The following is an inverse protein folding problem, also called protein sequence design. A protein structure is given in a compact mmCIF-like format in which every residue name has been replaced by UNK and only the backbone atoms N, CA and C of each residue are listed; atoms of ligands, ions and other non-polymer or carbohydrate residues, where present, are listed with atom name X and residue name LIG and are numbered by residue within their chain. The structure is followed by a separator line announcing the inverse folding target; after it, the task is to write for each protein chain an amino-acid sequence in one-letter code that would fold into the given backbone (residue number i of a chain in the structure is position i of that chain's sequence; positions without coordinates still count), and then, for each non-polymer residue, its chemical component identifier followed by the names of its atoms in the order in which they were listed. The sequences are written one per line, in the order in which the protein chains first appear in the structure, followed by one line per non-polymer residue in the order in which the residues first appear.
data_IF_288797908474
#
_entry.id   IF_288797908474
#
_cell.length_a   1.000
_cell.length_b   1.000
_cell.length_c   1.000
_cell.angle_alpha   90.00
_cell.angle_beta   90.00
_cell.angle_gamma   90.00
#
_symmetry.space_group_name_H-M   'P 1'
#
loop_
_entity.id
_entity.type
_entity.pdbx_description
1 polymer ?
#
# COMPACT_ATOMS: atom_id res chain seq x y z
N UNK A 1 -10.02 -24.11 17.45
CA UNK A 1 -11.69 -23.28 18.17
C UNK A 1 -11.31 -21.74 17.63
N UNK A 2 -11.46 -20.59 17.35
CA UNK A 2 -11.50 -19.21 16.61
C UNK A 2 -11.17 -19.03 14.81
N UNK A 3 -10.39 -20.17 14.23
CA UNK A 3 -10.58 -19.84 12.55
C UNK A 3 -11.63 -19.63 12.20
N UNK A 4 -13.11 -20.41 12.21
CA UNK A 4 -13.97 -19.73 12.13
C UNK A 4 -14.69 -18.63 12.42
N UNK A 5 -14.36 -18.09 13.32
CA UNK A 5 -14.52 -16.94 13.91
C UNK A 5 -13.54 -15.70 12.55
N UNK A 6 -12.49 -15.66 12.62
CA UNK A 6 -11.34 -15.09 11.49
C UNK A 6 -12.25 -15.22 9.79
N UNK A 7 -12.75 -16.39 9.68
CA UNK A 7 -13.36 -16.64 8.12
C UNK A 7 -14.52 -15.55 8.17
N UNK A 8 -15.92 -16.22 9.46
CA UNK A 8 -16.50 -15.03 9.87
C UNK A 8 -16.22 -13.38 9.68
N UNK A 9 -15.39 -13.07 10.49
CA UNK A 9 -15.17 -12.12 10.03
C UNK A 9 -13.98 -11.04 9.04
N UNK A 10 -13.53 -12.29 8.04
CA UNK A 10 -13.51 -11.72 7.01
C UNK A 10 -14.67 -11.58 5.63
N UNK A 11 -15.68 -12.98 5.99
CA UNK A 11 -16.62 -12.89 4.37
C UNK A 11 -18.22 -12.60 5.02
N UNK A 12 -18.32 -11.93 6.25
CA UNK A 12 -19.36 -12.13 6.46
C UNK A 12 -19.81 -10.23 6.63
N UNK A 13 -20.13 -9.30 5.83
CA UNK A 13 -20.24 -8.20 5.47
C UNK A 13 -21.64 -7.65 6.70
N UNK A 14 -21.15 -6.60 6.84
CA UNK A 14 -21.97 -5.80 8.12
C UNK A 14 -22.67 -4.62 7.33
N UNK A 15 -24.02 -4.85 6.42
CA UNK A 15 -24.18 -3.72 5.69
C UNK A 15 -24.23 -2.31 6.92
N UNK A 16 -24.88 -2.84 7.75
CA UNK A 16 -25.38 -1.37 8.91
C UNK A 16 -24.23 -0.25 9.16
N UNK A 17 -22.91 -1.30 9.07
CA UNK A 17 -21.82 -0.40 9.48
C UNK A 17 -21.35 0.47 8.17
N UNK A 18 -21.86 -0.13 6.62
CA UNK A 18 -21.44 1.22 5.46
C UNK A 18 -21.97 2.25 5.72
N UNK A 19 -21.26 3.65 5.96
CA UNK A 19 -21.25 4.52 5.70
C UNK A 19 -20.06 5.03 4.90
N UNK A 20 -20.43 6.86 4.26
CA UNK A 20 -19.40 7.50 3.62
C UNK A 20 -18.03 7.30 3.54
N UNK A 21 -17.92 7.22 5.20
CA UNK A 21 -16.15 7.36 5.38
C UNK A 21 -15.75 5.62 5.03
N UNK A 22 -16.73 4.55 5.43
CA UNK A 22 -16.13 3.27 4.87
C UNK A 22 -15.63 3.15 3.32
N UNK A 23 -16.78 4.21 2.86
CA UNK A 23 -16.29 4.18 1.37
C UNK A 23 -15.32 4.67 0.78
N UNK A 24 -14.93 5.96 1.02
CA UNK A 24 -13.98 6.74 1.44
C UNK A 24 -12.45 5.53 1.09
N UNK A 25 -13.16 4.95 2.78
CA UNK A 25 -11.62 4.58 3.10
C UNK A 25 -11.21 3.18 2.50
N UNK A 26 -12.46 2.66 1.61
CA UNK A 26 -12.13 1.37 0.86
C UNK A 26 -11.65 1.90 -0.69
N UNK A 27 -12.11 2.80 -1.07
CA UNK A 27 -11.59 3.81 -2.27
C UNK A 27 -9.95 4.13 -1.96
N UNK A 28 -10.29 4.98 -1.01
CA UNK A 28 -8.44 5.00 -0.83
C UNK A 28 -7.79 3.77 -0.84
N UNK A 29 -8.17 2.71 -0.08
CA UNK A 29 -7.08 1.63 0.40
C UNK A 29 -7.56 1.25 -1.11
N UNK A 30 -8.34 0.99 -2.48
CA UNK A 30 -7.81 0.60 -3.65
C UNK A 30 -6.81 1.23 -4.18
N UNK A 31 -7.16 2.33 -4.46
CA UNK A 31 -5.95 3.04 -5.05
C UNK A 31 -4.56 3.13 -4.61
N UNK A 32 -4.58 3.16 -3.35
CA UNK A 32 -3.11 2.69 -2.75
C UNK A 32 -2.40 1.29 -3.24
N UNK A 33 -3.32 0.44 -3.16
CA UNK A 33 -2.66 -1.19 -3.39
C UNK A 33 -2.62 -1.52 -5.00
N UNK A 34 -3.42 -0.74 -5.69
CA UNK A 34 -3.04 -0.19 -7.47
C UNK A 34 -1.93 0.80 -8.18
N UNK A 35 -1.68 0.93 -6.59
CA UNK A 35 -0.72 2.41 -7.02
C UNK A 35 -1.31 3.46 -7.74
N UNK A 36 -2.46 3.95 -7.85
CA UNK A 36 -3.52 4.62 -8.69
C UNK A 36 -3.11 6.63 -8.30
N UNK A 37 -3.63 6.85 -8.94
CA UNK A 37 -3.24 8.16 -8.71
C UNK A 37 -1.75 9.08 -8.34
N UNK A 38 -0.91 8.01 -7.93
CA UNK A 38 0.65 8.84 -7.10
C UNK A 38 2.00 8.98 -8.58
N UNK A 39 1.16 8.69 -9.93
CA UNK A 39 1.78 8.61 -10.66
C UNK A 39 3.14 7.74 -11.21
N UNK A 40 2.67 6.27 -10.05
CA UNK A 40 3.93 4.80 -10.60
C UNK A 40 3.81 4.32 -11.84
N UNK A 41 2.59 4.46 -12.00
CA UNK A 41 1.86 3.34 -13.37
C UNK A 41 2.09 4.01 -14.34
N UNK A 42 2.50 5.42 -14.19
CA UNK A 42 2.19 6.77 -15.88
C UNK A 42 4.13 5.83 -16.14
N UNK A 43 4.91 6.43 -14.92
CA UNK A 43 6.02 6.27 -14.86
C UNK A 43 6.64 4.75 -15.21
N UNK A 44 6.21 3.56 -15.20
CA UNK A 44 6.20 2.47 -15.57
C UNK A 44 5.90 2.39 -17.03
N UNK A 45 4.79 2.58 -17.35
CA UNK A 45 4.38 2.48 -18.74
C UNK A 45 5.49 3.19 -19.94
N UNK A 46 5.72 4.25 -19.10
CA UNK A 46 6.90 4.89 -20.05
C UNK A 46 7.95 3.98 -20.21
N UNK A 47 8.11 2.90 -20.04
CA UNK A 47 9.31 1.93 -19.95
C UNK A 47 8.63 0.82 -20.61
N UNK A 48 7.45 0.45 -20.90
CA UNK A 48 6.56 -0.54 -21.99
C UNK A 48 6.77 -0.48 -23.23
N UNK A 49 7.52 -1.77 -23.80
CA UNK A 49 7.20 -1.58 -25.11
C UNK A 49 5.80 -1.56 -25.95
N UNK A 50 5.65 -1.01 -26.93
CA UNK A 50 4.51 -0.84 -28.13
C UNK A 50 3.16 -2.05 -28.09
N UNK A 51 4.46 -3.11 -27.45
CA UNK A 51 3.73 -4.27 -27.83
C UNK A 51 2.28 -4.85 -26.63
N UNK A 52 2.73 -4.02 -25.53
CA UNK A 52 2.31 -4.51 -24.17
C UNK A 52 0.74 -3.72 -24.04
N UNK A 53 -0.09 -4.81 -24.38
CA UNK A 53 -1.52 -4.65 -24.20
C UNK A 53 -1.90 -4.08 -23.07
N UNK A 54 -2.52 -3.02 -22.56
CA UNK A 54 -2.39 -2.38 -21.94
C UNK A 54 -3.68 -2.73 -20.76
N UNK A 55 -4.98 -2.55 -21.29
CA UNK A 55 -6.24 -3.08 -21.01
C UNK A 55 -6.37 -4.51 -20.56
N UNK A 56 -5.72 -5.55 -21.12
CA UNK A 56 -5.36 -7.20 -20.30
C UNK A 56 -4.39 -6.75 -19.19
N UNK A 57 -3.15 -6.10 -19.07
CA UNK A 57 -2.35 -5.97 -17.80
C UNK A 57 -2.94 -5.26 -16.81
N UNK A 58 -3.63 -4.10 -17.16
CA UNK A 58 -4.54 -3.13 -15.88
C UNK A 58 -5.37 -4.42 -15.08
N UNK A 59 -6.36 -5.26 -16.12
CA UNK A 59 -7.43 -5.97 -15.44
C UNK A 59 -6.31 -7.51 -14.73
N UNK A 60 -5.17 -7.76 -15.17
CA UNK A 60 -4.17 -8.80 -14.49
C UNK A 60 -4.09 -8.77 -13.06
N UNK A 61 -3.84 -6.94 -13.05
CA UNK A 61 -2.73 -6.91 -11.70
C UNK A 61 -4.04 -6.58 -11.09
N UNK A 62 -5.02 -6.06 -11.19
CA UNK A 62 -5.97 -6.05 -10.22
C UNK A 62 -6.90 -7.49 -9.62
N UNK A 63 -6.94 -8.29 -10.69
CA UNK A 63 -7.25 -9.48 -10.25
C UNK A 63 -6.52 -10.07 -9.37
N UNK A 64 -4.92 -10.06 -9.58
CA UNK A 64 -3.64 -10.88 -9.09
C UNK A 64 -4.06 -9.51 -7.32
N UNK A 65 -3.64 -8.77 -7.76
CA UNK A 65 -4.09 -8.05 -6.57
C UNK A 65 -5.10 -8.24 -5.38
N UNK A 66 -6.26 -8.43 -5.97
CA UNK A 66 -7.45 -8.36 -5.18
C UNK A 66 -7.33 -10.05 -4.77
N UNK A 67 -6.51 -11.08 -5.23
CA UNK A 67 -6.42 -12.24 -4.91
C UNK A 67 -5.79 -12.98 -3.99
N UNK A 68 -4.36 -12.04 -4.24
CA UNK A 68 -3.62 -12.11 -2.97
C UNK A 68 -3.85 -11.61 -1.76
N UNK A 69 -4.39 -10.08 -1.55
CA UNK A 69 -5.32 -9.44 -0.49
C UNK A 69 -6.24 -10.56 0.07
N UNK A 70 -6.90 -11.39 -0.78
CA UNK A 70 -7.56 -11.96 0.15
C UNK A 70 -7.14 -13.05 0.81
N UNK A 71 -6.27 -13.75 -0.10
CA UNK A 71 -5.14 -14.81 0.57
C UNK A 71 -4.73 -14.53 2.30
N UNK A 72 -4.43 -13.27 1.66
CA UNK A 72 -3.39 -13.12 3.13
C UNK A 72 -4.62 -12.72 4.53
N UNK A 73 -5.64 -12.24 3.62
CA UNK A 73 -7.14 -12.43 4.89
C UNK A 73 -7.02 -13.74 5.27
N UNK A 74 -7.30 -14.80 4.84
CA UNK A 74 -7.77 -15.96 5.09
C UNK A 74 -6.82 -16.70 5.77
N UNK A 75 -5.30 -16.40 5.61
CA UNK A 75 -4.19 -16.58 6.78
C UNK A 75 -4.16 -16.13 7.53
N UNK A 76 -4.10 -14.47 7.99
CA UNK A 76 -4.21 -13.63 9.37
C UNK A 76 -5.21 -13.58 10.01
N UNK A 77 -6.46 -13.48 9.93
CA UNK A 77 -7.96 -13.32 10.13
C UNK A 77 -7.44 -14.97 11.50
N UNK A 78 -7.85 -15.92 10.80
CA UNK A 78 -8.22 -17.17 11.11
C UNK A 78 -7.23 -17.72 12.13
N UNK A 79 -5.56 -17.32 11.99
CA UNK A 79 -4.55 -17.44 12.61
C UNK A 79 -4.62 -16.79 14.23
N UNK A 80 -4.76 -15.00 13.50
CA UNK A 80 -4.97 -14.16 14.66
C UNK A 80 -6.09 -14.67 15.67
N UNK A 81 -7.54 -14.24 15.30
CA UNK A 81 -8.55 -15.68 16.43
C UNK A 81 -8.05 -16.64 16.63
N UNK A 82 -7.84 -17.41 15.99
CA UNK A 82 -7.16 -18.61 16.77
C UNK A 82 -6.53 -18.91 17.84
N UNK A 83 -5.49 -17.36 18.13
CA UNK A 83 -4.65 -17.37 19.46
C UNK A 83 -5.45 -16.70 20.24
N UNK A 84 -6.66 -16.01 19.98
CA UNK A 84 -7.33 -14.92 21.04
C UNK A 84 -6.99 -13.98 20.60
N UNK A 85 -6.22 -13.37 19.65
CA UNK A 85 -5.57 -11.73 19.54
C UNK A 85 -6.52 -11.13 18.65
N UNK A 86 -7.67 -10.14 19.00
CA UNK A 86 -8.19 -9.12 18.01
C UNK A 86 -7.13 -8.84 16.80
N UNK A 87 -7.45 -8.88 15.91
CA UNK A 87 -6.93 -7.97 14.71
C UNK A 87 -6.72 -6.80 15.25
N UNK A 88 -6.26 -5.99 15.21
CA UNK A 88 -5.81 -3.92 15.06
C UNK A 88 -5.81 -4.00 13.81
N UNK A 89 -6.37 -2.66 13.45
CA UNK A 89 -6.09 -2.27 12.30
C UNK A 89 -4.12 -1.24 12.32
N UNK A 90 -3.36 -1.38 11.26
CA UNK A 90 -2.30 -0.67 11.12
C UNK A 90 -1.08 -1.18 11.84
N UNK A 91 -0.23 -0.90 11.64
CA UNK A 91 1.41 -1.61 11.96
C UNK A 91 1.39 -2.47 12.85
N UNK A 92 0.69 -2.25 14.27
CA UNK A 92 0.09 -3.25 15.03
C UNK A 92 -0.25 -4.41 14.76
N UNK A 93 -0.74 -4.61 13.77
CA UNK A 93 -1.16 -6.05 13.28
C UNK A 93 0.25 -6.51 12.90
N UNK A 94 1.18 -6.01 11.81
CA UNK A 94 2.14 -6.69 11.43
C UNK A 94 3.03 -7.04 12.47
N UNK A 95 3.54 -5.88 13.83
CA UNK A 95 4.42 -5.95 14.54
C UNK A 95 4.62 -6.37 15.92
N UNK A 96 2.93 -6.52 16.48
CA UNK A 96 2.45 -7.14 17.41
C UNK A 96 2.12 -8.37 17.21
N UNK A 97 0.79 -8.22 16.27
CA UNK A 97 0.22 -9.55 16.62
C UNK A 97 0.81 -10.97 15.34
N UNK A 98 0.97 -10.42 14.87
CA UNK A 98 1.52 -11.57 14.06
C UNK A 98 2.77 -12.07 14.42
N UNK A 99 4.00 -11.63 15.05
CA UNK A 99 4.67 -12.49 16.39
C UNK A 99 3.96 -13.41 17.25
N UNK A 100 3.10 -12.42 17.49
CA UNK A 100 2.51 -13.49 18.95
C UNK A 100 1.91 -14.98 18.29
N UNK A 101 1.31 -14.30 17.28
CA UNK A 101 0.31 -15.56 16.56
C UNK A 101 1.49 -16.64 16.23
N UNK A 102 2.83 -16.58 15.67
CA UNK A 102 4.11 -17.25 15.39
C UNK A 102 4.38 -18.16 16.48
N UNK A 103 4.88 -17.40 17.78
CA UNK A 103 4.57 -17.91 19.22
C UNK A 103 3.89 -18.86 19.70
N UNK A 104 2.74 -18.34 19.48
CA UNK A 104 1.21 -19.45 19.60
C UNK A 104 1.37 -20.75 19.24
N UNK A 105 0.92 -20.84 17.84
CA UNK A 105 1.14 -21.59 16.76
C UNK A 105 2.11 -22.49 16.64
N UNK A 106 3.40 -22.52 17.38
CA UNK A 106 4.63 -23.00 17.21
C UNK A 106 4.69 -23.36 18.65
N UNK A 107 4.13 -22.85 19.75
CA UNK A 107 4.57 -22.94 21.14
C UNK A 107 4.97 -24.55 21.55
N UNK A 108 4.83 -25.45 20.68
CA UNK A 108 5.84 -27.11 20.94
C UNK A 108 7.23 -26.84 20.33
N UNK A 109 7.50 -26.14 19.50
CA UNK A 109 8.67 -26.42 18.47
C UNK A 109 8.97 -24.57 18.41
N UNK A 110 9.70 -24.38 19.19
CA UNK A 110 10.31 -22.36 19.95
C UNK A 110 10.87 -22.27 18.13
N UNK A 111 11.96 -23.51 18.05
CA UNK A 111 12.69 -22.85 16.67
C UNK A 111 12.02 -22.57 14.99
N UNK A 112 10.66 -23.62 14.94
CA UNK A 112 9.50 -23.63 14.03
C UNK A 112 9.19 -21.96 13.91
N UNK A 113 9.11 -21.20 15.00
CA UNK A 113 8.06 -19.76 15.61
C UNK A 113 9.22 -19.03 14.56
N UNK A 114 10.41 -18.70 15.22
CA UNK A 114 11.94 -18.08 14.92
C UNK A 114 12.15 -18.17 13.17
N UNK A 115 12.12 -19.56 12.59
CA UNK A 115 12.29 -19.46 11.42
C UNK A 115 11.05 -19.11 10.23
N UNK A 116 9.66 -19.23 10.94
CA UNK A 116 8.76 -18.66 10.24
C UNK A 116 8.33 -16.82 10.04
N UNK A 117 9.06 -16.64 11.63
CA UNK A 117 8.95 -15.39 11.35
C UNK A 117 10.02 -14.60 11.08
N UNK A 118 11.38 -15.15 10.78
CA UNK A 118 12.33 -14.50 10.13
C UNK A 118 11.97 -14.24 8.69
N UNK A 119 11.58 -15.86 7.81
CA UNK A 119 10.93 -15.73 7.01
C UNK A 119 9.91 -14.47 6.53
N UNK A 120 9.18 -14.40 6.99
CA UNK A 120 7.85 -13.42 7.27
C UNK A 120 8.68 -12.01 7.24
N UNK A 121 9.22 -11.81 8.26
CA UNK A 121 10.11 -10.45 8.16
C UNK A 121 11.14 -10.11 6.68
N UNK A 122 11.78 -10.79 6.38
CA UNK A 122 12.46 -10.89 5.26
C UNK A 122 11.47 -10.59 3.84
N UNK A 123 10.18 -11.28 3.98
CA UNK A 123 10.03 -10.92 2.77
C UNK A 123 8.87 -10.08 3.00
N UNK A 124 8.64 -9.50 3.95
CA UNK A 124 7.92 -8.12 4.19
C UNK A 124 8.82 -7.32 3.76
N UNK A 125 9.83 -7.08 4.38
CA UNK A 125 11.25 -6.12 4.28
C UNK A 125 11.57 -6.40 2.70
N UNK A 126 11.57 -7.46 1.58
CA UNK A 126 11.87 -7.34 0.38
C UNK A 126 10.56 -6.46 -0.29
N UNK A 127 9.52 -6.89 0.35
CA UNK A 127 8.08 -6.09 -0.87
C UNK A 127 8.35 -4.60 -0.38
N UNK A 128 8.50 -4.70 0.74
CA UNK A 128 8.55 -2.37 1.05
C UNK A 128 9.59 -2.29 0.20
N UNK A 129 10.76 -3.07 -0.11
CA UNK A 129 12.12 -2.24 -0.46
C UNK A 129 11.32 -2.09 -2.00
N UNK A 130 10.64 -3.36 -2.83
CA UNK A 130 10.23 -3.10 -4.31
C UNK A 130 9.42 -1.79 -4.35
N UNK A 131 8.46 -1.69 -3.74
CA UNK A 131 7.76 -0.41 -3.32
C UNK A 131 8.42 0.92 -3.28
N UNK A 132 9.34 1.00 -1.68
CA UNK A 132 10.11 2.32 -2.15
C UNK A 132 10.63 2.14 -3.27
N UNK A 133 11.48 1.69 -4.22
CA UNK A 133 12.01 1.83 -5.33
C UNK A 133 11.25 2.61 -6.11
N UNK A 134 10.25 1.71 -6.59
CA UNK A 134 9.20 2.14 -7.39
C UNK A 134 8.39 3.64 -7.34
N UNK A 135 8.11 3.89 -5.99
CA UNK A 135 7.50 5.43 -5.70
C UNK A 135 8.95 6.53 -5.35
N UNK A 136 10.25 6.16 -5.23
CA UNK A 136 11.32 6.95 -5.15
C UNK A 136 11.89 7.21 -7.03
N UNK A 137 11.37 6.40 -7.85
CA UNK A 137 11.72 6.46 -9.12
C UNK A 137 10.69 7.64 -9.64
N UNK A 138 9.31 7.73 -9.25
CA UNK A 138 9.01 8.88 -9.76
C UNK A 138 9.23 10.28 -9.44
N UNK A 139 9.58 10.17 -8.58
CA UNK A 139 9.93 11.44 -8.09
C UNK A 139 11.20 12.17 -8.51
N UNK A 140 12.29 10.58 -8.88
CA UNK A 140 13.28 10.80 -9.26
C UNK A 140 13.54 11.31 -11.06
N UNK A 141 12.47 10.22 -11.52
CA UNK A 141 12.19 10.84 -12.93
C UNK A 141 11.53 12.10 -13.15
N UNK A 142 11.00 12.42 -12.19
CA UNK A 142 10.57 14.31 -12.25
C UNK A 142 11.37 15.48 -12.34
N UNK A 143 12.24 15.05 -11.35
CA UNK A 143 12.95 15.72 -10.72
C UNK A 143 14.28 16.14 -12.15
N UNK A 144 14.47 14.95 -12.68
CA UNK A 144 15.66 14.77 -13.75
C UNK A 144 14.84 15.54 -14.77
N UNK A 145 13.35 15.16 -15.03
CA UNK A 145 12.68 15.51 -16.65
C UNK A 145 12.62 17.14 -16.40
N UNK A 146 11.88 17.21 -15.38
CA UNK A 146 11.62 18.91 -15.48
C UNK A 146 12.55 19.64 -14.94
N UNK A 147 13.55 19.49 -13.95
CA UNK A 147 14.53 20.25 -13.31
C UNK A 147 16.23 20.32 -13.97
N UNK A 148 15.96 18.93 -15.05
CA UNK A 148 17.55 18.88 -15.89
C UNK A 148 18.45 18.71 -14.79
N UNK A 149 18.20 17.98 -13.34
CA UNK A 149 19.15 17.32 -12.44
C UNK A 149 19.63 16.07 -13.20
N UNK A 150 20.73 15.75 -12.50
CA UNK A 150 21.63 14.17 -12.84
C UNK A 150 20.57 13.37 -12.00
N UNK A 151 20.38 12.18 -12.73
CA UNK A 151 20.08 10.97 -11.80
C UNK A 151 20.55 10.69 -10.74
N UNK A 152 21.52 10.82 -10.76
CA UNK A 152 22.29 10.82 -9.19
C UNK A 152 21.86 11.82 -8.16
N UNK A 153 22.10 13.09 -8.22
CA UNK A 153 21.56 14.39 -7.81
C UNK A 153 20.41 14.23 -7.46
N UNK A 154 19.34 14.09 -8.15
CA UNK A 154 17.85 13.90 -8.22
C UNK A 154 17.54 12.93 -7.25
N UNK A 155 18.13 11.50 -7.45
CA UNK A 155 18.02 10.27 -6.26
C UNK A 155 18.54 11.02 -4.77
N UNK A 156 19.23 11.41 -4.56
CA UNK A 156 20.58 11.99 -3.30
C UNK A 156 19.28 12.93 -2.48
N UNK A 157 18.48 13.70 -3.87
CA UNK A 157 17.90 14.57 -2.99
C UNK A 157 16.32 14.22 -2.18
N UNK A 158 15.82 12.89 -3.50
CA UNK A 158 14.82 12.12 -2.57
C UNK A 158 14.85 11.45 -1.86
N UNK A 159 16.27 10.52 -1.53
CA UNK A 159 16.80 9.57 -0.32
C UNK A 159 16.49 10.59 0.83
N UNK A 160 17.26 11.76 1.07
CA UNK A 160 17.49 12.79 2.03
C UNK A 160 15.83 13.25 2.28
N UNK A 161 14.98 13.64 1.89
CA UNK A 161 13.64 13.92 2.01
C UNK A 161 13.15 12.78 2.57
N UNK A 162 13.07 11.39 1.74
CA UNK A 162 12.50 10.44 2.72
C UNK A 162 13.25 10.35 3.66
N UNK A 163 14.18 9.92 3.93
CA UNK A 163 15.48 10.43 5.55
C UNK A 163 14.34 10.91 6.37
N UNK A 164 14.48 12.10 6.40
CA UNK A 164 13.89 13.25 6.88
C UNK A 164 12.81 12.91 7.60
N UNK A 165 11.22 12.62 6.74
CA UNK A 165 10.34 12.43 6.43
C UNK A 165 10.29 11.15 7.95
N UNK A 166 10.68 10.04 7.12
CA UNK A 166 10.62 8.98 7.84
C UNK A 166 10.82 8.88 9.30
N UNK A 167 12.06 9.85 9.53
CA UNK A 167 12.48 9.91 11.01
C UNK A 167 11.58 10.81 11.62
N UNK A 168 10.74 11.51 11.27
CA UNK A 168 9.74 12.54 11.84
C UNK A 168 8.02 11.49 11.82
N UNK A 169 7.98 10.18 11.34
CA UNK A 169 7.07 9.35 11.04
C UNK A 169 7.27 8.73 12.07
N UNK A 170 8.69 8.12 12.20
CA UNK A 170 8.97 6.82 13.54
C UNK A 170 9.28 7.80 14.93
N UNK A 171 9.81 9.04 14.75
CA UNK A 171 9.41 9.40 15.80
C UNK A 171 7.56 9.85 16.66
N UNK A 172 7.08 9.99 15.80
CA UNK A 172 5.72 10.19 15.95
C UNK A 172 4.84 8.96 16.82
N UNK A 173 5.51 7.98 16.37
CA UNK A 173 5.02 6.74 16.62
C UNK A 173 5.82 6.26 18.18
N UNK A 174 6.48 6.74 18.62
CA UNK A 174 7.66 6.68 20.01
C UNK A 174 7.17 7.70 20.81
N UNK A 175 8.55 8.78 20.52
CA UNK A 175 8.76 9.51 21.78
C UNK A 175 7.91 10.67 21.62
N UNK A 176 7.60 11.16 20.39
CA UNK A 176 6.78 12.43 20.21
C UNK A 176 4.92 11.71 19.75
N UNK A 177 4.53 10.93 20.67
CA UNK A 177 3.55 10.50 20.44
C UNK A 177 2.65 11.55 20.94
N UNK A 178 2.53 11.87 21.67
CA UNK A 178 1.69 13.07 22.57
C UNK A 178 2.07 14.24 21.62
N UNK A 179 2.67 14.61 20.54
CA UNK A 179 2.38 15.65 20.00
C UNK A 179 1.56 15.16 18.26
N UNK A 180 0.13 15.95 18.34
CA UNK A 180 -0.64 15.35 17.78
C UNK A 180 -1.00 17.33 16.79
N UNK A 181 -1.47 17.38 15.41
CA UNK A 181 -1.70 17.76 14.72
C UNK A 181 -2.98 17.73 14.31
N UNK A 182 -3.97 18.74 14.38
CA UNK A 182 -5.63 18.62 14.42
C UNK A 182 -6.18 17.26 15.21
N UNK A 183 -5.76 16.63 16.19
CA UNK A 183 -5.43 15.30 16.69
C UNK A 183 -5.41 13.98 16.24
N UNK A 184 -4.17 14.36 15.32
CA UNK A 184 -3.74 13.38 14.53
C UNK A 184 -2.17 13.45 14.17
N UNK A 185 -1.94 11.78 15.06
CA UNK A 185 -0.34 11.86 15.07
C UNK A 185 0.40 12.33 14.06
N UNK A 186 1.74 12.45 14.29
CA UNK A 186 2.05 13.09 12.61
C UNK A 186 2.38 12.01 11.39
N UNK A 187 2.51 10.73 11.79
CA UNK A 187 2.53 9.35 10.80
C UNK A 187 0.86 9.62 10.43
N UNK A 188 -0.08 9.55 11.49
CA UNK A 188 -1.37 9.60 10.62
C UNK A 188 -2.20 10.69 9.90
N UNK A 189 -1.44 11.89 10.31
CA UNK A 189 -1.57 12.76 9.55
C UNK A 189 -1.47 12.61 8.23
N UNK A 190 0.16 12.37 7.87
CA UNK A 190 0.67 12.22 6.58
C UNK A 190 -0.06 10.91 6.10
N UNK A 191 -0.50 9.75 6.31
CA UNK A 191 -0.90 8.44 6.08
C UNK A 191 -2.71 9.11 5.52
N UNK A 192 -3.37 10.20 6.55
CA UNK A 192 -4.78 10.57 5.99
C UNK A 192 -4.16 11.83 4.90
N UNK A 193 -3.45 12.13 4.59
CA UNK A 193 -3.46 13.61 3.86
C UNK A 193 -2.99 12.94 1.92
N UNK A 194 -1.88 11.86 2.49
CA UNK A 194 -1.59 11.13 1.35
C UNK A 194 -2.61 10.61 0.64
N UNK A 195 -2.77 8.88 1.58
CA UNK A 195 -3.82 7.62 1.18
C UNK A 195 -5.31 8.20 0.66
N UNK A 196 -6.11 9.27 1.92
CA UNK A 196 -7.39 9.67 1.49
C UNK A 196 -7.71 10.81 0.49
N UNK A 197 -6.42 11.81 0.62
CA UNK A 197 -7.09 12.83 -0.60
C UNK A 197 -5.97 13.18 -1.82
N UNK A 198 -4.76 12.94 -1.61
CA UNK A 198 -3.95 13.34 -2.63
C UNK A 198 -4.00 12.00 -3.31
N UNK A 199 -4.29 10.62 -3.25
CA UNK A 199 -4.72 9.80 -4.02
C UNK A 199 -5.95 9.72 -4.91
N UNK A 200 -6.88 9.49 -3.83
CA UNK A 200 -8.20 10.33 -4.49
C UNK A 200 -7.94 11.43 -5.51
N UNK A 201 -7.41 12.31 -5.48
CA UNK A 201 -7.74 13.72 -6.31
C UNK A 201 -6.49 13.17 -7.20
N UNK A 202 -5.69 12.86 -6.77
CA UNK A 202 -4.38 12.34 -8.31
C UNK A 202 -4.58 11.34 -9.20
N UNK A 203 -5.97 10.32 -8.88
CA UNK A 203 -6.81 9.62 -9.86
C UNK A 203 -7.78 10.15 -10.56
N UNK A 204 -8.53 11.53 -9.60
CA UNK A 204 -9.48 11.98 -10.70
C UNK A 204 -9.12 12.62 -11.44
N UNK A 205 -8.06 13.47 -11.11
CA UNK A 205 -7.30 14.55 -12.07
C UNK A 205 -6.67 13.83 -13.38
N UNK A 206 -6.27 12.45 -13.05
CA UNK A 206 -5.82 11.76 -14.38
C UNK A 206 -6.82 11.45 -15.13
N UNK A 207 -8.05 11.11 -14.31
CA UNK A 207 -9.28 10.65 -15.42
C UNK A 207 -9.94 11.44 -15.83
N UNK A 208 -9.75 12.79 -15.61
CA UNK A 208 -10.18 13.70 -15.86
C UNK A 208 -9.16 14.34 -17.54
N UNK A 209 -8.30 14.32 -17.21
CA UNK A 209 -7.29 14.08 -18.39
C UNK A 209 -7.03 13.26 -19.29
N UNK A 210 -7.13 12.32 -19.13
CA UNK A 210 -7.21 10.78 -19.82
C UNK A 210 -8.44 11.03 -20.61
N UNK A 211 -10.02 11.41 -20.16
CA UNK A 211 -10.67 11.44 -20.74
C UNK A 211 -11.47 12.72 -21.59
N UNK A 212 -10.78 13.87 -20.73
CA UNK A 212 -11.28 15.18 -21.44
C UNK A 212 -10.31 15.85 -21.87
N UNK A 213 -9.04 15.71 -22.06
CA UNK A 213 -8.29 16.66 -22.14
C UNK A 213 -7.58 15.95 -23.50
N UNK A 214 -7.25 14.74 -23.36
CA UNK A 214 -6.38 14.01 -23.96
C UNK A 214 -7.13 13.47 -25.59
N UNK A 215 -5.79 13.27 -26.44
CA UNK A 215 -6.62 13.11 -28.26
C UNK A 215 -6.89 11.78 -27.63
N UNK A 216 -8.14 11.84 -28.36
CA UNK A 216 -9.44 10.21 -28.19
C UNK A 216 -8.92 9.18 -29.10
N UNK A 217 -8.06 9.79 -30.10
CA UNK A 217 -7.20 8.86 -31.49
C UNK A 217 -5.88 8.27 -30.28
N UNK A 218 -5.18 9.05 -29.37
CA UNK A 218 -4.02 8.27 -28.11
C UNK A 218 -4.41 7.62 -27.47
N UNK A 219 -5.72 7.65 -27.15
CA UNK A 219 -6.04 7.10 -26.18
C UNK A 219 -6.73 5.30 -26.47
N UNK A 220 -7.79 5.76 -27.78
CA UNK A 220 -8.29 4.45 -28.48
C UNK A 220 -6.91 3.31 -28.98
N UNK A 221 -5.58 4.25 -29.55
CA UNK A 221 -5.04 3.41 -29.94
C UNK A 221 -3.87 2.79 -29.16
N UNK A 222 -4.05 3.09 -27.68
CA UNK A 222 -2.89 2.24 -26.78
C UNK A 222 -4.18 1.55 -25.75
N UNK A 223 -5.66 1.82 -26.02
CA UNK A 223 -6.29 0.35 -25.07
C UNK A 223 -6.56 -0.39 -26.40
N UNK A 224 -6.60 -0.16 -27.56
CA UNK A 224 -6.64 -1.51 -28.98
C UNK A 224 -5.70 -2.43 -29.12
N UNK A 225 -4.43 -2.00 -28.75
CA UNK A 225 -3.51 -2.69 -28.79
C UNK A 225 -3.33 -4.24 -28.31
#
# INVERSE_FOLDING_TARGET
PGAGAGIEFLLKPDFSKVDGNVFLSAMGQAFFSLSLGMGCLCTYASYFSKETNLTKTAFSVGIIDTFVAVLAGFIIFPAAFSVGIQPDAGPSLIFITLPNVFQQAFSGVPILAYIFSVMFYVLLAMAALTSTISLHEVVTAYLHEEFNFTRGKAARLVTGGCIFLGILCSLSLGVMKGFTIFGLGIFDLFDFVTAKIMLTLGGLCISIFTGWYLDKKIVWSEITN
#
